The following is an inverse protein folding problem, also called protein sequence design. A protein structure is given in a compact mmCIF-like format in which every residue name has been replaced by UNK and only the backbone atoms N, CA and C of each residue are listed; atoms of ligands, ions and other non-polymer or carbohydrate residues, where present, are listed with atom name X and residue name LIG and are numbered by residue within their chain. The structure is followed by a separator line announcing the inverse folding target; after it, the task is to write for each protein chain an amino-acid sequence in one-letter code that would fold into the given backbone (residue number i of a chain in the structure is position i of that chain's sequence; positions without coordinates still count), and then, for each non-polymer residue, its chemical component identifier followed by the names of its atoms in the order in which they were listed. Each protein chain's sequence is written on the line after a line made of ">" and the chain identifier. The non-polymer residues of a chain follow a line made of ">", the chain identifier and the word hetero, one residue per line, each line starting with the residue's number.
data_IF_850420575816
#
_entry.id   IF_850420575816
#
_cell.length_a   1.000
_cell.length_b   1.000
_cell.length_c   1.000
_cell.angle_alpha   90.00
_cell.angle_beta   90.00
_cell.angle_gamma   90.00
#
_symmetry.space_group_name_H-M   'P 1'
#
loop_
_entity.id
_entity.type
_entity.pdbx_description
1 polymer ?
#
# COMPACT_ATOMS: atom_id res chain seq x y z
N UNK A 1 -6.64 5.22 -11.67
CA UNK A 1 -7.38 5.50 -10.04
C UNK A 1 -8.52 5.43 -9.80
N UNK A 2 -9.13 5.71 -11.21
CA UNK A 2 -10.87 5.76 -10.98
C UNK A 2 -10.96 4.27 -11.05
N UNK A 3 -12.26 3.53 -10.00
CA UNK A 3 -12.41 2.08 -10.39
C UNK A 3 -11.57 1.77 -9.45
N UNK A 4 -10.37 1.32 -8.74
CA UNK A 4 -9.79 0.78 -7.65
C UNK A 4 -9.95 1.69 -6.75
N UNK A 5 -10.62 0.27 -5.59
CA UNK A 5 -10.61 1.03 -4.61
C UNK A 5 -10.06 -0.13 -3.36
N UNK A 6 -9.40 0.95 -2.58
CA UNK A 6 -8.82 0.36 -0.86
C UNK A 6 -9.77 0.29 -0.22
N UNK A 7 -9.56 -1.17 0.20
CA UNK A 7 -10.78 -1.84 1.48
C UNK A 7 -10.01 -2.00 3.01
N UNK A 8 -10.51 -2.24 4.17
CA UNK A 8 -9.86 -3.20 5.02
C UNK A 8 -8.62 -2.85 5.54
N UNK A 9 -8.02 -1.28 5.56
CA UNK A 9 -7.13 -0.94 6.20
C UNK A 9 -6.89 -1.37 7.18
N UNK A 10 -5.71 -2.38 7.70
CA UNK A 10 -4.97 -2.58 8.97
C UNK A 10 -3.46 -2.40 8.78
N UNK A 11 -3.25 -2.14 9.86
CA UNK A 11 -1.46 -2.09 10.42
C UNK A 11 -1.06 -3.29 11.22
N UNK A 12 0.19 -3.52 11.59
CA UNK A 12 0.40 -4.55 12.23
C UNK A 12 2.13 -3.63 12.74
N UNK A 13 2.90 -4.46 13.63
CA UNK A 13 4.09 -4.60 14.38
C UNK A 13 4.63 -5.54 14.54
N UNK A 14 5.88 -6.09 13.97
CA UNK A 14 6.35 -7.13 14.68
C UNK A 14 7.96 -7.08 14.87
N UNK A 15 8.63 -7.61 15.98
CA UNK A 15 10.21 -7.41 15.97
C UNK A 15 10.38 -8.27 14.82
N UNK A 16 11.42 -8.38 14.12
CA UNK A 16 12.28 -9.20 13.60
C UNK A 16 13.13 -10.08 14.66
N UNK A 17 13.90 -10.99 14.08
CA UNK A 17 14.88 -11.75 14.94
C UNK A 17 16.03 -10.82 15.70
N UNK A 18 16.29 -9.84 14.50
CA UNK A 18 17.55 -8.67 14.77
C UNK A 18 16.83 -7.82 16.28
N UNK A 19 15.54 -8.18 16.84
CA UNK A 19 14.82 -6.88 17.82
C UNK A 19 14.50 -5.80 17.50
N UNK A 20 14.53 -5.85 15.44
CA UNK A 20 14.02 -4.19 14.61
C UNK A 20 12.61 -4.37 14.78
N UNK A 21 11.92 -3.31 14.96
CA UNK A 21 10.63 -2.93 14.73
C UNK A 21 10.07 -2.97 13.36
N UNK A 22 9.07 -3.67 12.90
CA UNK A 22 9.15 -4.19 11.41
C UNK A 22 7.17 -3.13 11.27
N UNK A 23 7.31 -2.40 10.58
CA UNK A 23 5.58 -2.00 10.71
C UNK A 23 5.04 -2.19 9.02
N UNK A 24 4.04 -3.10 9.39
CA UNK A 24 2.89 -3.99 8.39
C UNK A 24 2.39 -2.65 7.40
N UNK A 25 1.99 -2.99 6.70
CA UNK A 25 0.84 -2.12 5.90
C UNK A 25 -0.08 -3.10 4.93
N UNK A 26 -1.46 -3.21 5.73
CA UNK A 26 -2.23 -4.28 4.80
C UNK A 26 -3.50 -3.68 4.66
N UNK A 27 -4.17 -4.20 2.91
CA UNK A 27 -4.89 -3.37 2.25
C UNK A 27 -5.52 -4.42 1.32
N UNK A 28 -6.98 -3.89 0.92
CA UNK A 28 -7.42 -4.97 -0.17
C UNK A 28 -7.47 -3.97 -0.98
N UNK A 29 -7.22 -4.69 -2.47
CA UNK A 29 -7.66 -3.51 -3.94
C UNK A 29 -8.73 -4.38 -4.43
N UNK A 30 -9.73 -3.38 -4.93
CA UNK A 30 -10.68 -4.35 -5.37
C UNK A 30 -11.21 -3.21 -6.98
N UNK A 31 -11.11 -4.18 -7.99
CA UNK A 31 -11.20 -3.93 -9.70
C UNK A 31 -12.38 -3.42 -10.05
N UNK A 32 -12.95 -2.29 -9.05
CA UNK A 32 -14.63 -2.16 -9.77
C UNK A 32 -14.63 -1.88 -11.36
N UNK A 33 -13.50 -1.32 -12.25
CA UNK A 33 -13.44 -1.52 -13.30
C UNK A 33 -14.02 -2.46 -14.39
N UNK A 34 -13.95 -2.07 -15.43
CA UNK A 34 -14.22 -2.82 -16.80
C UNK A 34 -12.82 -3.59 -17.47
N UNK A 35 -11.79 -2.96 -17.30
CA UNK A 35 -10.63 -3.54 -17.62
C UNK A 35 -9.96 -4.76 -16.60
N UNK A 36 -8.91 -5.34 -17.25
CA UNK A 36 -8.06 -6.11 -16.43
C UNK A 36 -6.64 -5.60 -16.06
N UNK A 37 -5.95 -5.00 -14.64
CA UNK A 37 -5.29 -4.47 -14.28
C UNK A 37 -3.94 -5.57 -13.97
N UNK A 38 -2.73 -4.75 -14.55
CA UNK A 38 -1.80 -5.40 -14.98
C UNK A 38 -0.27 -5.58 -13.89
N UNK A 39 -0.66 -4.03 -13.33
CA UNK A 39 0.13 -3.45 -12.59
C UNK A 39 -0.29 -2.30 -11.46
N UNK A 40 -0.45 -2.06 -10.39
CA UNK A 40 -0.64 -0.89 -9.58
C UNK A 40 0.18 -0.68 -8.91
N UNK A 41 0.87 0.91 -8.90
CA UNK A 41 2.00 1.57 -8.65
C UNK A 41 0.81 2.15 -7.54
N UNK A 42 1.38 2.68 -6.15
CA UNK A 42 1.08 3.36 -5.23
C UNK A 42 1.82 4.37 -3.97
N UNK A 43 1.28 5.13 -3.77
CA UNK A 43 2.28 6.31 -3.02
C UNK A 43 1.75 6.10 -1.91
N UNK A 44 2.65 6.06 -0.77
CA UNK A 44 1.82 6.06 0.42
C UNK A 44 2.67 7.16 0.98
N UNK A 45 2.07 7.82 2.29
CA UNK A 45 2.80 9.10 2.64
C UNK A 45 2.45 8.74 4.05
N UNK A 46 3.10 8.88 4.63
CA UNK A 46 3.59 9.03 6.71
C UNK A 46 3.53 10.38 7.03
N UNK A 47 2.76 10.78 7.95
CA UNK A 47 2.88 12.12 8.47
C UNK A 47 2.97 12.22 9.85
N UNK A 48 3.73 13.36 10.19
CA UNK A 48 3.97 13.77 11.77
C UNK A 48 2.51 13.66 12.45
N UNK A 49 2.79 14.50 13.69
CA UNK A 49 1.21 14.95 14.48
C UNK A 49 0.96 16.09 13.96
N UNK A 50 1.76 16.80 13.50
CA UNK A 50 1.32 18.44 12.62
C UNK A 50 0.51 18.01 11.09
N UNK A 51 0.52 17.01 10.79
CA UNK A 51 -0.16 16.50 9.46
C UNK A 51 1.22 16.54 7.77
N UNK A 52 2.37 17.02 8.95
CA UNK A 52 3.21 17.01 7.86
C UNK A 52 3.64 16.05 7.18
N UNK A 53 4.45 15.32 5.78
CA UNK A 53 4.66 14.26 5.30
C UNK A 53 6.40 13.83 5.55
N UNK A 54 6.46 13.15 6.21
CA UNK A 54 7.70 12.96 7.06
C UNK A 54 8.45 11.77 5.81
N UNK A 55 7.67 10.62 5.26
CA UNK A 55 8.32 10.06 4.28
C UNK A 55 6.82 9.67 3.19
N UNK A 56 7.74 8.98 1.65
CA UNK A 56 6.64 9.40 1.05
C UNK A 56 7.38 7.92 -0.03
N UNK A 57 6.89 7.15 -0.46
CA UNK A 57 7.33 6.07 -0.87
C UNK A 57 6.21 5.43 -2.13
N UNK A 58 6.98 4.87 -2.81
CA UNK A 58 5.89 4.47 -4.32
C UNK A 58 6.33 2.85 -4.16
N UNK A 59 5.37 2.19 -4.25
CA UNK A 59 5.10 0.61 -4.28
C UNK A 59 4.51 -0.10 -5.46
N UNK A 60 5.24 -1.17 -6.04
CA UNK A 60 4.83 -1.86 -7.16
C UNK A 60 4.25 -2.62 -6.20
N UNK A 61 2.48 -2.92 -6.83
CA UNK A 61 2.00 -4.14 -5.44
C UNK A 61 1.96 -5.36 -6.32
N UNK A 62 2.33 -5.64 -7.35
CA UNK A 62 1.61 -7.10 -7.75
C UNK A 62 3.30 -7.40 -8.76
N UNK A 63 3.64 -8.58 -8.20
CA UNK A 63 4.94 -9.51 -8.59
C UNK A 63 4.84 -9.47 -10.27
N UNK A 64 5.90 -9.34 -10.76
CA UNK A 64 6.33 -8.94 -12.36
C UNK A 64 5.41 -10.21 -13.29
N UNK A 65 5.24 -12.00 -12.98
CA UNK A 65 4.37 -12.65 -13.02
C UNK A 65 2.89 -13.13 -12.17
N UNK A 66 2.47 -12.27 -11.75
CA UNK A 66 1.37 -12.41 -10.93
C UNK A 66 0.10 -12.32 -12.34
N UNK A 67 -0.98 -12.71 -11.94
CA UNK A 67 -2.34 -12.41 -12.55
C UNK A 67 -2.63 -11.64 -12.55
N UNK A 68 -3.26 -10.84 -13.85
CA UNK A 68 -3.91 -9.88 -13.79
C UNK A 68 -5.17 -9.91 -12.88
N UNK A 69 -5.56 -8.46 -12.23
CA UNK A 69 -6.50 -8.50 -11.49
C UNK A 69 -7.90 -8.46 -12.19
N UNK A 70 -8.74 -9.12 -12.00
CA UNK A 70 -10.11 -9.13 -13.31
C UNK A 70 -10.66 -7.68 -12.33
N UNK A 71 -11.29 -7.47 -13.64
CA UNK A 71 -13.17 -6.94 -12.65
C UNK A 71 -13.77 -7.65 -11.66
N UNK A 72 -14.16 -7.21 -11.07
CA UNK A 72 -14.42 -7.30 -9.67
C UNK A 72 -14.11 -8.54 -8.89
N UNK A 73 -13.03 -8.51 -9.00
CA UNK A 73 -11.68 -9.23 -8.11
C UNK A 73 -10.93 -8.51 -7.24
N UNK A 74 -10.71 -9.16 -6.08
CA UNK A 74 -10.51 -8.27 -4.81
C UNK A 74 -8.64 -8.97 -4.45
N UNK A 75 -7.99 -8.59 -4.42
CA UNK A 75 -6.45 -8.82 -4.12
C UNK A 75 -6.20 -8.26 -2.93
N UNK A 76 -5.14 -8.85 -1.89
CA UNK A 76 -4.98 -8.07 -0.42
C UNK A 76 -3.16 -7.86 -1.15
N UNK A 77 -3.13 -7.12 -0.16
CA UNK A 77 -1.37 -6.25 -0.50
C UNK A 77 -1.11 -5.88 0.91
N UNK A 78 0.52 -6.08 0.66
CA UNK A 78 1.15 -5.95 2.44
C UNK A 78 2.15 -5.23 2.03
N UNK A 79 2.80 -4.22 2.72
CA UNK A 79 4.22 -3.68 2.09
C UNK A 79 4.83 -3.59 3.67
N UNK A 80 6.10 -3.43 4.15
CA UNK A 80 6.49 -3.71 5.34
C UNK A 80 7.91 -2.47 5.20
N UNK A 81 7.96 -1.82 6.71
CA UNK A 81 8.55 -0.72 6.17
C UNK A 81 9.62 -0.73 8.07
N UNK A 82 11.01 -1.06 8.20
CA UNK A 82 12.07 -1.02 8.83
C UNK A 82 12.47 0.28 9.83
N UNK A 83 12.42 1.54 8.79
CA UNK A 83 12.84 2.43 9.32
C UNK A 83 11.75 3.54 8.85
N UNK A 84 11.03 3.82 9.84
CA UNK A 84 10.03 5.16 9.24
C UNK A 84 10.75 6.51 10.41
N UNK A 85 10.70 7.37 10.37
CA UNK A 85 11.09 8.49 10.60
C UNK A 85 10.55 8.41 12.42
N UNK A 86 11.34 8.98 13.28
CA UNK A 86 10.71 9.02 14.66
C UNK A 86 9.40 10.01 14.75
N UNK A 87 9.33 10.89 13.92
CA UNK A 87 8.36 11.81 14.28
C UNK A 87 6.93 11.56 13.43
N UNK A 88 7.04 10.33 13.15
CA UNK A 88 5.74 9.73 12.71
C UNK A 88 5.01 9.88 13.89
N UNK A 89 3.29 9.97 13.54
CA UNK A 89 2.18 10.20 14.45
C UNK A 89 1.76 8.40 14.33
N UNK A 90 2.42 7.83 14.17
CA UNK A 90 1.94 6.04 14.47
C UNK A 90 0.57 6.19 13.52
N UNK A 91 0.44 6.46 12.28
CA UNK A 91 -1.28 6.19 11.59
C UNK A 91 -1.20 5.53 10.65
N UNK A 92 -2.00 5.31 10.10
CA UNK A 92 -2.29 4.55 8.78
C UNK A 92 -1.57 5.54 8.25
N UNK A 93 -1.15 5.17 6.89
CA UNK A 93 -0.22 6.19 5.89
C UNK A 93 -1.48 6.44 4.83
N UNK A 94 -1.63 7.74 5.01
CA UNK A 94 -2.26 8.15 3.28
C UNK A 94 -1.69 7.28 1.69
N UNK A 95 -2.72 6.50 1.27
CA UNK A 95 -2.21 6.41 0.11
C UNK A 95 -3.04 6.29 -1.22
N UNK A 96 -2.29 6.81 -2.43
CA UNK A 96 -3.11 7.02 -3.66
C UNK A 96 -2.46 5.84 -4.47
N UNK A 97 -3.29 6.07 -5.69
CA UNK A 97 -2.78 5.27 -7.00
C UNK A 97 -2.19 6.04 -7.84
N UNK A 98 -0.86 6.13 -8.16
CA UNK A 98 -0.37 6.87 -9.15
C UNK A 98 -0.07 6.02 -10.28
N UNK A 99 -0.11 5.03 -10.39
CA UNK A 99 0.32 3.99 -11.64
C UNK A 99 -1.13 3.21 -11.94
N UNK A 100 -1.21 3.06 -12.63
CA UNK A 100 -1.95 1.65 -13.37
C UNK A 100 -1.35 1.04 -14.85
N UNK A 101 -1.29 0.25 -14.99
CA UNK A 101 -0.81 -0.69 -16.11
C UNK A 101 -1.70 -1.69 -16.28
N UNK A 102 -2.44 -1.49 -17.24
CA UNK A 102 -4.06 -2.48 -17.65
C UNK A 102 -3.32 -3.55 -18.69
N UNK A 103 -3.95 -4.57 -18.95
CA UNK A 103 -3.40 -5.92 -19.61
C UNK A 103 -4.12 -5.36 -21.08
#
# INVERSE_FOLDING_TARGET
>A
AQNIHFLEPKMGRAANFLNQEVTFIFGTLENGGNREVKQIEITLEFHDPFNQVILRDRQRLFLPNAPPLLPGQQRDFQVSYEHIPPQWNNGYPSIRITGLLFK
#
